data_IF_171951210676
#
_entry.id   IF_171951210676
#
_cell.length_a   1.000
_cell.length_b   1.000
_cell.length_c   1.000
_cell.angle_alpha   90.00
_cell.angle_beta   90.00
_cell.angle_gamma   90.00
#
_symmetry.space_group_name_H-M   'P 1'
#
loop_
_entity.id
_entity.type
_entity.pdbx_description
1 polymer ?
#
# COMPACT_ATOMS: atom_id res chain seq x y z
N UNK A 1 -10.14 -22.89 -8.82
CA UNK A 1 -10.49 -21.54 -8.67
C UNK A 1 -9.11 -20.64 -9.17
N UNK A 2 -9.46 -19.45 -9.51
CA UNK A 2 -8.45 -18.26 -9.61
C UNK A 2 -7.70 -18.09 -8.40
N UNK A 3 -6.18 -18.16 -8.90
CA UNK A 3 -5.36 -18.07 -7.64
C UNK A 3 -5.31 -16.41 -7.67
N UNK A 4 -5.61 -15.46 -6.95
CA UNK A 4 -5.33 -13.79 -6.85
C UNK A 4 -4.46 -13.49 -5.52
N UNK A 5 -3.42 -12.80 -5.85
CA UNK A 5 -2.83 -12.01 -4.97
C UNK A 5 -2.94 -10.54 -4.75
N UNK A 6 -2.89 -9.66 -3.86
CA UNK A 6 -2.99 -8.73 -3.71
C UNK A 6 -1.38 -7.96 -2.79
N UNK A 7 -0.86 -6.92 -3.88
CA UNK A 7 0.08 -6.88 -3.21
C UNK A 7 -0.06 -4.90 -2.78
N UNK A 8 0.76 -4.24 -1.80
CA UNK A 8 0.86 -3.37 -2.24
C UNK A 8 2.34 -2.88 -2.32
N UNK A 9 3.16 -2.00 -2.88
CA UNK A 9 4.42 -1.45 -3.18
C UNK A 9 3.99 0.05 -2.10
N UNK A 10 4.56 -0.26 -1.47
CA UNK A 10 5.26 1.26 -0.33
C UNK A 10 5.37 2.20 -0.84
N UNK A 11 5.13 3.50 -0.49
CA UNK A 11 5.29 4.94 -0.65
C UNK A 11 6.98 4.80 -0.75
N UNK A 12 7.19 4.91 0.26
CA UNK A 12 8.74 5.22 0.35
C UNK A 12 9.70 3.75 0.03
N UNK A 13 9.22 2.87 -0.78
CA UNK A 13 10.00 1.99 -1.61
C UNK A 13 9.71 2.17 -3.01
N UNK A 14 8.53 3.29 -3.32
CA UNK A 14 8.64 3.16 -5.08
C UNK A 14 9.35 4.85 -4.79
N UNK A 15 9.70 5.81 -3.81
CA UNK A 15 9.85 6.62 -3.97
C UNK A 15 10.78 7.30 -2.63
N UNK A 16 12.10 8.40 -3.39
CA UNK A 16 12.69 9.10 -2.67
C UNK A 16 11.96 9.32 -1.21
N UNK A 17 12.81 9.21 -0.07
CA UNK A 17 12.07 9.87 0.99
C UNK A 17 12.73 11.14 1.23
N UNK A 18 13.33 11.77 0.84
CA UNK A 18 14.23 12.89 0.95
C UNK A 18 14.47 14.08 -0.13
N UNK A 19 13.73 13.61 -1.01
CA UNK A 19 13.40 14.18 -1.85
C UNK A 19 11.50 14.41 -2.83
N UNK A 20 11.09 15.86 -2.69
CA UNK A 20 9.69 15.70 -3.49
C UNK A 20 10.02 15.40 -4.30
N UNK A 21 8.60 14.53 -5.19
CA UNK A 21 8.15 14.03 -6.29
C UNK A 21 9.31 13.19 -7.14
N UNK A 22 10.06 12.35 -6.16
CA UNK A 22 11.17 11.71 -6.74
C UNK A 22 10.66 10.12 -6.78
N UNK A 23 10.61 9.40 -8.11
CA UNK A 23 10.54 7.92 -8.59
C UNK A 23 11.49 7.28 -8.17
N UNK A 24 11.92 6.38 -7.47
CA UNK A 24 13.10 5.18 -7.85
C UNK A 24 12.96 3.96 -8.89
N UNK A 25 13.00 4.54 -9.86
CA UNK A 25 12.61 4.18 -11.24
C UNK A 25 13.52 2.51 -11.41
N UNK A 26 14.13 2.43 -10.91
CA UNK A 26 15.62 1.17 -11.21
C UNK A 26 14.24 0.02 -10.19
N UNK A 27 13.47 0.65 -9.11
CA UNK A 27 13.01 -0.37 -8.28
C UNK A 27 11.46 -0.87 -8.87
N UNK A 28 10.85 0.83 -9.40
CA UNK A 28 9.94 0.11 -10.64
C UNK A 28 10.14 -0.63 -11.33
N UNK A 29 11.12 -0.55 -11.80
CA UNK A 29 11.79 -1.27 -13.07
C UNK A 29 11.65 -2.87 -12.74
N UNK A 30 12.65 -3.50 -11.38
CA UNK A 30 12.39 -4.55 -10.99
C UNK A 30 11.25 -5.28 -10.40
N UNK A 31 10.49 -4.33 -9.90
CA UNK A 31 8.69 -4.74 -9.08
C UNK A 31 7.90 -5.06 -10.18
N UNK A 32 8.34 -4.17 -11.56
CA UNK A 32 7.10 -4.87 -12.47
C UNK A 32 7.78 -6.05 -13.02
N UNK A 33 9.20 -6.17 -13.58
CA UNK A 33 9.81 -7.56 -13.52
C UNK A 33 9.64 -8.56 -12.73
N UNK A 34 9.36 -8.56 -11.67
CA UNK A 34 8.54 -9.48 -10.41
C UNK A 34 7.22 -9.77 -10.97
N UNK A 35 6.52 -8.69 -10.98
CA UNK A 35 4.92 -8.70 -11.63
C UNK A 35 4.59 -9.45 -12.92
N UNK A 36 5.24 -9.26 -13.64
CA UNK A 36 5.26 -10.00 -14.71
C UNK A 36 5.52 -11.55 -14.80
N UNK A 37 6.32 -12.11 -14.20
CA UNK A 37 6.35 -13.52 -13.63
C UNK A 37 5.53 -14.11 -13.20
N UNK A 38 4.93 -13.29 -12.01
CA UNK A 38 3.74 -13.58 -11.39
C UNK A 38 2.51 -13.72 -12.22
N UNK A 39 2.62 -13.48 -13.29
CA UNK A 39 1.53 -13.30 -13.88
C UNK A 39 1.86 -14.41 -15.17
N UNK A 40 2.55 -14.67 -15.67
CA UNK A 40 3.13 -15.79 -16.61
C UNK A 40 3.50 -16.97 -15.33
N UNK A 41 3.71 -17.01 -14.53
CA UNK A 41 3.32 -18.59 -13.08
C UNK A 41 1.56 -18.53 -13.28
N UNK A 42 0.60 -17.67 -13.71
CA UNK A 42 -1.10 -17.40 -14.20
C UNK A 42 -1.79 -17.34 -12.81
N UNK A 43 -0.99 -16.17 -11.89
CA UNK A 43 -1.82 -15.59 -10.72
C UNK A 43 -2.34 -14.60 -11.33
N UNK A 44 -3.38 -13.86 -11.04
CA UNK A 44 -4.00 -13.16 -11.40
C UNK A 44 -3.22 -11.72 -10.10
N UNK A 45 -3.64 -10.66 -10.42
CA UNK A 45 -3.05 -9.44 -8.98
C UNK A 45 -3.36 -8.57 -9.16
N UNK A 46 -3.74 -7.87 -7.92
CA UNK A 46 -4.06 -6.88 -7.89
C UNK A 46 -3.13 -6.02 -7.04
N UNK A 47 -2.50 -4.91 -7.57
CA UNK A 47 -1.83 -4.02 -7.27
C UNK A 47 -2.19 -2.52 -6.54
N UNK A 48 -1.55 -2.39 -5.51
CA UNK A 48 -2.07 -1.10 -4.59
C UNK A 48 -0.89 -0.38 -4.27
N UNK A 49 -0.59 0.93 -4.78
CA UNK A 49 0.88 2.04 -4.53
C UNK A 49 0.66 3.20 -3.85
N UNK A 50 1.76 2.88 -2.66
CA UNK A 50 1.54 4.40 -1.33
C UNK A 50 1.88 5.44 -2.83
N UNK A 51 1.53 6.75 -1.83
CA UNK A 51 1.87 8.06 -2.20
C UNK A 51 3.32 8.43 -2.45
N UNK A 52 4.39 7.94 -1.07
CA UNK A 52 5.64 8.49 -1.25
C UNK A 52 5.70 9.60 -0.78
N UNK A 53 6.66 10.38 -1.71
CA UNK A 53 7.05 11.61 -1.53
C UNK A 53 5.92 12.96 -2.57
N UNK A 54 4.92 11.63 -2.93
CA UNK A 54 4.20 12.48 -3.87
C UNK A 54 2.76 12.99 -2.74
N UNK A 55 2.10 14.39 -2.87
CA UNK A 55 0.87 14.23 -1.98
C UNK A 55 0.90 14.09 -0.79
N UNK A 56 1.56 13.74 -0.12
CA UNK A 56 1.99 13.43 1.81
C UNK A 56 1.98 14.78 2.23
N UNK A 57 2.76 15.68 2.03
CA UNK A 57 3.05 16.92 2.62
C UNK A 57 2.20 18.07 2.03
N UNK A 58 1.55 18.21 1.04
CA UNK A 58 0.50 18.59 1.23
C UNK A 58 -0.54 18.46 1.91
N UNK A 59 -1.10 17.03 2.16
CA UNK A 59 -2.11 16.66 2.74
C UNK A 59 -2.11 16.59 4.27
N UNK A 60 -1.00 16.46 4.49
CA UNK A 60 -0.41 17.25 5.65
C UNK A 60 -0.15 18.84 6.26
N UNK A 61 -0.14 19.19 5.78
CA UNK A 61 -0.10 20.89 5.64
C UNK A 61 -1.61 21.28 5.74
N UNK A 62 -2.38 20.93 5.13
CA UNK A 62 -3.99 21.23 4.66
C UNK A 62 -4.54 20.50 5.30
N UNK A 63 -4.21 19.68 6.14
CA UNK A 63 -4.94 18.44 7.04
C UNK A 63 -5.91 17.92 6.71
N UNK A 64 -5.92 17.05 5.73
CA UNK A 64 -6.50 16.47 4.96
C UNK A 64 -7.18 15.08 5.50
N UNK A 65 -6.59 14.44 6.16
CA UNK A 65 -6.87 13.82 7.24
C UNK A 65 -7.88 13.85 8.17
N UNK A 66 -7.97 15.36 8.50
CA UNK A 66 -9.02 15.01 9.44
C UNK A 66 -10.44 16.23 9.23
N UNK A 67 -10.67 15.89 7.46
CA UNK A 67 -12.04 16.28 6.88
C UNK A 67 -12.09 17.89 6.70
N UNK A 68 -12.97 18.33 6.55
CA UNK A 68 -13.42 19.57 6.68
C UNK A 68 -13.02 20.71 7.97
N UNK A 69 -12.16 21.65 7.52
CA UNK A 69 -11.91 22.52 8.76
C UNK A 69 -12.02 23.81 8.57
N UNK A 70 -12.38 24.57 9.61
CA UNK A 70 -12.66 26.30 9.27
C UNK A 70 -11.25 26.72 8.67
N UNK A 71 -11.87 27.41 8.05
CA UNK A 71 -10.51 28.01 7.03
C UNK A 71 -9.25 28.99 7.65
N UNK A 72 -9.60 29.45 8.62
CA UNK A 72 -9.08 29.53 10.07
C UNK A 72 -7.97 28.92 9.97
N UNK A 73 -7.78 27.67 10.55
CA UNK A 73 -7.10 26.69 10.79
C UNK A 73 -5.99 26.18 10.21
N UNK A 74 -6.40 26.65 8.85
CA UNK A 74 -5.50 26.18 7.87
C UNK A 74 -4.69 27.20 6.96
N UNK A 75 -3.31 27.08 6.25
CA UNK A 75 -2.44 27.95 5.59
C UNK A 75 -3.41 28.43 4.37
N UNK A 76 -3.36 29.72 4.52
CA UNK A 76 -4.18 30.78 3.59
C UNK A 76 -3.91 30.90 2.34
N UNK A 77 -2.53 29.91 1.86
CA UNK A 77 -2.24 29.76 0.47
C UNK A 77 -3.16 29.23 -0.57
N UNK A 78 -4.16 28.22 0.01
CA UNK A 78 -4.89 27.35 -1.04
C UNK A 78 -6.14 27.12 -0.30
N UNK A 79 -7.18 26.90 -0.53
CA UNK A 79 -8.39 25.91 0.11
C UNK A 79 -7.90 24.57 0.58
N UNK A 80 -8.84 24.19 1.19
CA UNK A 80 -8.82 22.66 1.07
C UNK A 80 -9.28 22.07 -0.28
N UNK A 81 -10.26 22.38 -0.61
CA UNK A 81 -10.21 22.08 -1.68
C UNK A 81 -9.71 21.77 -3.13
N UNK A 82 -9.14 23.24 -2.81
CA UNK A 82 -7.44 23.10 -3.94
C UNK A 82 -6.61 22.44 -3.59
N UNK A 83 -6.43 22.18 -2.38
CA UNK A 83 -5.47 21.02 -1.60
C UNK A 83 -5.54 19.59 -1.75
N UNK A 84 -7.56 19.49 -2.27
CA UNK A 84 -7.38 17.94 -2.36
C UNK A 84 -7.39 17.45 -4.03
N UNK A 85 -7.75 18.75 -4.74
CA UNK A 85 -7.31 18.19 -6.46
C UNK A 85 -6.02 17.96 -6.36
N UNK A 86 -5.58 18.79 -5.77
CA UNK A 86 -3.76 18.97 -6.04
C UNK A 86 -3.09 17.60 -5.64
N UNK A 87 -3.60 17.08 -4.25
CA UNK A 87 -3.22 15.80 -3.78
C UNK A 87 -3.63 14.62 -5.06
N UNK A 88 -4.59 14.89 -5.55
CA UNK A 88 -5.11 13.88 -6.39
C UNK A 88 -4.70 13.79 -7.91
N UNK A 89 -3.96 15.17 -7.97
CA UNK A 89 -2.95 15.33 -9.55
C UNK A 89 -1.91 14.33 -8.72
N UNK A 90 -1.12 14.74 -7.79
CA UNK A 90 -0.19 14.18 -7.84
C UNK A 90 0.02 13.01 -7.49
N UNK A 91 -0.67 11.98 -6.77
CA UNK A 91 -1.20 10.91 -6.96
C UNK A 91 -1.26 9.80 -8.74
N UNK A 92 -2.20 10.86 -9.10
CA UNK A 92 -1.78 10.53 -10.90
C UNK A 92 -0.65 10.86 -11.51
N UNK A 93 0.12 11.58 -11.06
CA UNK A 93 1.83 12.05 -11.75
C UNK A 93 2.69 10.79 -10.90
N UNK A 94 2.82 10.39 -10.02
CA UNK A 94 3.11 8.99 -9.09
C UNK A 94 2.83 7.50 -9.71
N UNK A 95 1.35 7.37 -9.91
CA UNK A 95 0.71 6.26 -10.86
C UNK A 95 1.26 6.24 -12.39
N UNK A 96 0.90 7.35 -13.07
CA UNK A 96 1.56 7.07 -14.45
C UNK A 96 3.12 6.71 -14.33
N UNK A 97 3.81 6.97 -13.74
CA UNK A 97 5.06 6.65 -13.60
C UNK A 97 5.12 4.75 -13.48
N UNK A 98 4.24 4.78 -12.58
CA UNK A 98 3.93 2.94 -11.89
C UNK A 98 3.57 2.61 -13.14
N UNK A 99 2.63 3.18 -13.89
CA UNK A 99 1.69 2.40 -15.27
C UNK A 99 2.97 2.38 -16.10
N UNK A 100 3.43 3.42 -16.05
CA UNK A 100 5.04 3.49 -17.51
C UNK A 100 5.87 1.90 -17.29
N UNK A 101 6.18 1.86 -15.78
CA UNK A 101 6.97 0.87 -15.42
C UNK A 101 6.43 -0.57 -15.61
N UNK A 102 5.16 -0.70 -15.78
CA UNK A 102 4.37 -1.85 -16.02
C UNK A 102 4.42 -2.12 -17.50
N UNK A 103 3.94 -1.58 -18.31
CA UNK A 103 4.17 -1.52 -19.47
C UNK A 103 5.39 -1.71 -20.17
N UNK A 104 6.40 -1.50 -19.80
CA UNK A 104 7.98 -1.33 -20.14
C UNK A 104 8.04 -2.52 -19.94
N UNK A 105 7.47 -3.87 -19.46
CA UNK A 105 7.89 -5.17 -18.23
C UNK A 105 6.55 -5.94 -19.52
N UNK A 106 5.63 -5.38 -20.56
CA UNK A 106 4.48 -5.88 -21.17
C UNK A 106 3.46 -6.16 -20.27
N UNK A 107 3.50 -6.13 -19.10
CA UNK A 107 2.57 -5.75 -17.89
C UNK A 107 1.11 -5.00 -18.35
N UNK A 108 -0.04 -5.99 -19.19
CA UNK A 108 -1.53 -5.02 -19.09
C UNK A 108 -1.76 -4.88 -17.93
N UNK A 109 -2.07 -3.50 -17.37
CA UNK A 109 -2.77 -3.12 -16.62
C UNK A 109 -3.77 -1.97 -16.83
N UNK A 110 -4.95 -1.44 -15.69
CA UNK A 110 -5.74 -0.74 -15.46
C UNK A 110 -6.51 0.15 -14.20
N UNK A 111 -5.85 1.12 -13.86
CA UNK A 111 -5.81 2.03 -13.18
C UNK A 111 -7.36 2.43 -12.70
N UNK A 112 -7.52 2.49 -11.41
CA UNK A 112 -9.12 2.68 -11.05
C UNK A 112 -8.58 3.22 -9.71
N UNK A 113 -8.38 5.16 -9.38
CA UNK A 113 -8.36 6.10 -8.60
C UNK A 113 -9.63 5.88 -7.66
N UNK A 114 -9.15 5.72 -6.42
CA UNK A 114 -10.00 5.84 -5.52
C UNK A 114 -11.39 7.08 -5.67
N UNK A 115 -10.91 7.91 -5.52
CA UNK A 115 -11.67 9.36 -5.64
C UNK A 115 -12.81 8.66 -6.89
N UNK A 116 -12.69 8.29 -7.94
CA UNK A 116 -13.68 7.59 -8.67
C UNK A 116 -14.64 6.77 -8.34
N UNK A 117 -14.56 5.87 -7.02
CA UNK A 117 -15.61 4.41 -6.87
C UNK A 117 -15.43 4.31 -5.55
N UNK A 118 -14.57 5.55 -4.68
CA UNK A 118 -15.05 4.75 -3.15
C UNK A 118 -15.06 5.71 -2.47
N UNK A 119 -15.82 5.54 -1.05
CA UNK A 119 -16.14 6.87 -0.37
C UNK A 119 -16.30 6.68 0.79
N UNK A 120 -15.89 7.51 1.91
CA UNK A 120 -15.04 7.45 3.17
C UNK A 120 -14.19 6.53 3.15
N UNK A 121 -13.35 6.63 4.52
CA UNK A 121 -11.84 5.86 4.59
C UNK A 121 -12.05 4.93 5.61
N UNK A 122 -10.83 4.53 6.27
CA UNK A 122 -10.68 3.52 7.37
C UNK A 122 -10.77 2.07 6.37
N UNK A 123 -11.01 1.02 7.33
CA UNK A 123 -11.42 -0.35 6.52
C UNK A 123 -12.76 -0.51 6.77
N UNK A 124 -13.99 0.24 6.69
CA UNK A 124 -15.22 0.00 6.23
C UNK A 124 -15.51 1.30 5.12
N UNK A 125 -14.25 1.46 4.35
CA UNK A 125 -15.31 2.46 3.33
C UNK A 125 -16.05 1.95 2.31
N UNK A 126 -16.53 2.91 1.88
CA UNK A 126 -17.82 2.19 0.60
C UNK A 126 -17.14 2.48 -0.63
N UNK A 127 -17.31 1.14 -1.62
CA UNK A 127 -16.73 1.08 -3.05
C UNK A 127 -17.29 0.17 -3.47
N UNK A 128 -17.54 0.01 -5.38
CA UNK A 128 -17.46 -1.02 -5.67
C UNK A 128 -16.28 -1.69 -6.35
N UNK A 129 -16.32 -2.53 -5.20
CA UNK A 129 -15.37 -4.03 -5.62
C UNK A 129 -15.54 -4.69 -6.83
N UNK A 130 -16.60 -4.94 -7.34
CA UNK A 130 -16.86 -5.86 -8.80
C UNK A 130 -16.25 -5.44 -9.92
N UNK A 131 -15.62 -4.32 -9.77
CA UNK A 131 -14.68 -3.73 -10.52
C UNK A 131 -13.66 -4.12 -10.53
N UNK A 132 -13.39 -4.44 -9.38
CA UNK A 132 -11.82 -5.38 -9.54
C UNK A 132 -11.97 -7.05 -9.26
N UNK A 133 -13.00 -7.91 -9.24
CA UNK A 133 -13.58 -8.92 -9.49
C UNK A 133 -14.03 -9.10 -10.84
N UNK A 134 -14.45 -8.86 -11.63
CA UNK A 134 -14.74 -8.45 -13.14
C UNK A 134 -13.44 -8.46 -14.11
N UNK A 135 -12.40 -7.94 -13.33
CA UNK A 135 -11.41 -8.02 -14.80
C UNK A 135 -10.80 -9.27 -15.27
N UNK A 136 -10.49 -9.24 -16.32
CA UNK A 136 -9.90 -10.06 -17.36
C UNK A 136 -8.71 -11.02 -16.71
N UNK A 137 -8.35 -12.28 -17.22
CA UNK A 137 -7.06 -12.64 -16.36
C UNK A 137 -6.23 -12.02 -17.36
N UNK A 138 -4.66 -11.93 -16.54
CA UNK A 138 -3.18 -11.34 -17.00
C UNK A 138 -3.58 -9.88 -16.81
N UNK A 139 -4.89 -9.10 -16.87
CA UNK A 139 -4.74 -7.54 -16.52
C UNK A 139 -4.62 -7.36 -15.06
N UNK A 140 -3.83 -6.30 -14.72
CA UNK A 140 -3.19 -6.10 -13.37
C UNK A 140 -4.20 -5.03 -13.17
N UNK A 141 -5.32 -4.95 -11.97
CA UNK A 141 -5.84 -3.85 -11.75
C UNK A 141 -5.35 -2.90 -10.28
N UNK A 142 -5.11 -1.70 -10.86
CA UNK A 142 -3.87 -0.61 -9.87
C UNK A 142 -4.64 0.35 -9.47
N UNK A 143 -4.69 0.59 -7.98
CA UNK A 143 -5.34 1.54 -7.24
C UNK A 143 -4.27 2.09 -6.27
N UNK A 144 -4.60 2.93 -6.05
CA UNK A 144 -3.36 3.68 -4.75
C UNK A 144 -4.18 4.36 -3.62
N UNK A 145 -3.26 5.01 -2.85
CA UNK A 145 -3.83 5.83 -1.32
C UNK A 145 -4.40 7.33 -2.10
N UNK A 146 -5.70 7.47 -1.47
CA UNK A 146 -6.12 8.79 -2.07
C UNK A 146 -6.82 9.27 -1.21
N UNK A 147 -7.29 11.04 -1.66
CA UNK A 147 -8.11 11.57 -1.13
C UNK A 147 -9.26 11.39 -1.80
N UNK A 148 -10.80 10.83 -0.99
CA UNK A 148 -11.80 10.34 -1.26
C UNK A 148 -12.71 11.52 -0.83
N UNK A 149 -13.91 11.63 -1.51
CA UNK A 149 -15.09 11.99 -0.65
C UNK A 149 -15.79 11.11 0.47
N UNK A 150 -16.22 12.21 1.58
CA UNK A 150 -16.73 11.19 2.93
C UNK A 150 -18.18 11.92 3.01
N UNK A 151 -19.15 11.34 3.58
CA UNK A 151 -20.17 11.68 4.36
C UNK A 151 -20.21 13.12 4.97
N UNK A 152 -20.77 13.93 5.24
CA UNK A 152 -20.96 14.94 6.57
C UNK A 152 -20.73 14.80 7.53
N UNK A 153 -19.71 15.08 8.99
CA UNK A 153 -19.45 16.60 8.35
C UNK A 153 -17.91 16.52 7.90
N UNK A 154 -17.04 15.37 7.44
CA UNK A 154 -15.45 15.43 6.99
C UNK A 154 -15.61 15.68 5.44
N UNK A 155 -16.97 15.69 4.60
CA UNK A 155 -16.81 15.88 3.23
C UNK A 155 -15.93 15.05 2.34
N UNK A 156 -14.68 15.16 2.65
CA UNK A 156 -13.43 14.10 2.27
C UNK A 156 -12.37 13.88 3.17
N UNK A 157 -11.64 12.83 3.13
CA UNK A 157 -10.30 12.29 4.06
C UNK A 157 -9.77 11.09 3.04
N UNK A 158 -8.12 10.84 3.82
CA UNK A 158 -7.45 10.18 3.38
C UNK A 158 -7.43 8.60 3.13
N UNK A 159 -8.13 7.51 2.41
CA UNK A 159 -8.42 6.54 1.91
C UNK A 159 -7.11 5.91 2.25
N UNK A 160 -6.39 5.27 2.92
CA UNK A 160 -4.90 4.73 2.99
C UNK A 160 -5.23 3.56 2.38
N UNK A 161 -3.52 3.26 1.28
CA UNK A 161 -3.74 1.62 0.63
C UNK A 161 -3.50 0.94 1.50
N UNK A 162 -3.61 0.87 2.70
CA UNK A 162 -3.59 -0.40 3.90
C UNK A 162 -5.02 -0.73 3.75
N UNK A 163 -5.98 0.23 4.18
CA UNK A 163 -7.51 -0.12 4.42
C UNK A 163 -7.72 -0.63 2.87
N UNK A 164 -7.34 -0.39 1.93
CA UNK A 164 -7.57 -0.86 0.39
C UNK A 164 -7.24 -2.34 0.09
N UNK A 165 -5.63 -2.76 0.37
CA UNK A 165 -5.26 -4.08 0.46
C UNK A 165 -6.46 -5.08 1.43
N UNK A 166 -6.31 -4.85 2.55
CA UNK A 166 -7.38 -5.49 3.68
C UNK A 166 -8.28 -5.56 2.81
N UNK A 167 -9.36 -4.49 2.23
CA UNK A 167 -10.81 -5.28 1.66
C UNK A 167 -10.51 -5.63 0.68
N UNK A 168 -9.63 -5.75 0.06
CA UNK A 168 -9.07 -5.92 -1.75
C UNK A 168 -8.97 -7.61 -1.28
N UNK A 169 -8.13 -7.63 -0.39
CA UNK A 169 -7.86 -9.15 0.33
C UNK A 169 -8.97 -10.10 0.72
N UNK A 170 -10.01 -9.57 1.36
CA UNK A 170 -10.48 -10.10 1.90
C UNK A 170 -12.00 -10.28 1.19
N UNK A 171 -12.70 -9.41 0.61
CA UNK A 171 -13.49 -9.30 -0.56
C UNK A 171 -13.58 -9.95 -2.10
N UNK A 172 -12.45 -9.81 -2.40
CA UNK A 172 -12.07 -11.02 -4.07
C UNK A 172 -12.15 -11.86 -3.74
N UNK A 173 -12.91 -12.66 -4.85
CA UNK A 173 -12.73 -14.04 -4.40
C UNK A 173 -11.14 -14.90 -5.00
N UNK A 174 -11.04 -15.46 -4.60
CA UNK A 174 -9.50 -16.30 -4.84
C UNK A 174 -8.10 -15.75 -3.80
N UNK A 175 -8.48 -15.11 -3.41
CA UNK A 175 -7.02 -14.35 -3.10
C UNK A 175 -6.56 -15.35 -1.94
N UNK A 176 -5.18 -15.54 -1.89
CA UNK A 176 -4.49 -16.60 -1.32
C UNK A 176 -3.21 -15.56 -0.38
N UNK A 177 -2.99 -14.93 -1.09
CA UNK A 177 -1.87 -14.09 0.02
C UNK A 177 -2.20 -12.53 -0.36
N UNK A 178 -1.72 -11.72 1.04
CA UNK A 178 -1.31 -10.38 0.82
C UNK A 178 0.28 -9.77 0.91
N UNK A 179 1.24 -9.15 -0.06
CA UNK A 179 2.43 -8.84 0.13
C UNK A 179 2.39 -7.74 0.39
N UNK A 180 3.14 -7.47 1.37
CA UNK A 180 3.39 -5.95 1.49
C UNK A 180 4.88 -5.58 1.04
N UNK A 181 5.31 -5.04 0.56
CA UNK A 181 6.51 -4.88 -0.50
C UNK A 181 7.03 -3.27 0.22
N UNK A 182 7.91 -3.41 0.92
CA UNK A 182 8.73 -2.29 1.86
C UNK A 182 10.28 -1.70 1.50
N UNK A 183 10.57 -0.69 1.49
CA UNK A 183 11.90 0.21 1.02
C UNK A 183 12.34 0.40 2.66
N UNK A 184 13.64 0.06 2.72
CA UNK A 184 14.50 0.12 3.72
C UNK A 184 14.62 -0.68 4.75
N UNK A 185 13.62 -1.52 5.03
CA UNK A 185 13.51 -2.74 5.74
C UNK A 185 13.15 -4.02 5.16
N UNK A 186 13.57 -4.93 5.97
CA UNK A 186 13.40 -6.47 5.32
C UNK A 186 11.97 -7.18 6.06
N UNK A 187 11.32 -6.77 6.66
CA UNK A 187 10.11 -6.71 7.76
C UNK A 187 9.83 -5.93 8.75
N UNK A 188 9.36 -6.49 9.52
CA UNK A 188 8.86 -5.93 10.89
C UNK A 188 10.16 -6.37 11.99
N UNK A 189 10.59 -5.05 12.36
CA UNK A 189 11.58 -5.18 13.20
C UNK A 189 11.40 -5.07 14.47
N UNK A 190 12.44 -5.86 15.74
CA UNK A 190 11.75 -5.53 17.01
C UNK A 190 12.52 -4.02 17.95
N UNK A 191 12.96 -3.47 16.90
CA UNK A 191 13.64 -1.94 17.22
C UNK A 191 13.82 -0.34 15.78
N UNK A 192 14.17 0.80 15.83
CA UNK A 192 14.33 1.57 14.39
C UNK A 192 15.69 0.81 14.13
N UNK A 193 15.08 1.07 12.94
CA UNK A 193 15.98 0.20 11.40
C UNK A 193 17.69 1.46 11.71
N UNK A 194 18.54 0.80 12.18
CA UNK A 194 19.90 1.55 12.83
C UNK A 194 20.79 1.38 11.26
N UNK A 195 20.74 0.36 10.50
CA UNK A 195 21.32 0.43 9.46
C UNK A 195 22.27 -1.18 9.19
N UNK A 196 23.09 -1.24 10.66
CA UNK A 196 24.41 -1.87 10.56
C UNK A 196 23.99 -3.81 10.88
N UNK A 197 22.61 -3.76 11.35
CA UNK A 197 22.29 -5.08 12.49
C UNK A 197 20.91 -4.98 12.43
N UNK A 198 20.21 -4.66 11.57
CA UNK A 198 18.73 -4.86 11.52
C UNK A 198 18.61 -6.31 11.17
N UNK A 199 19.26 -7.03 10.01
CA UNK A 199 18.81 -8.50 9.76
C UNK A 199 18.40 -9.27 11.23
N UNK A 200 19.43 -8.93 12.67
CA UNK A 200 19.25 -9.83 13.86
C UNK A 200 17.88 -9.40 14.49
N UNK A 201 17.06 -8.36 14.22
CA UNK A 201 16.06 -7.18 14.66
C UNK A 201 14.74 -7.82 14.15
N UNK A 202 15.04 -8.74 12.95
CA UNK A 202 13.91 -9.11 11.70
C UNK A 202 12.90 -10.57 12.63
N UNK A 203 11.50 -9.58 13.10
CA UNK A 203 10.58 -10.65 13.24
C UNK A 203 9.98 -11.21 12.54
N UNK A 204 10.63 -12.80 11.99
CA UNK A 204 10.35 -13.79 10.95
C UNK A 204 8.59 -13.99 11.26
N UNK A 205 7.92 -14.77 12.29
CA UNK A 205 6.87 -14.30 12.62
C UNK A 205 6.39 -13.69 13.61
N UNK A 206 5.17 -12.72 13.35
CA UNK A 206 4.37 -11.97 14.63
C UNK A 206 3.27 -12.42 14.78
N UNK A 207 2.85 -12.80 15.58
CA UNK A 207 1.60 -12.85 15.98
C UNK A 207 0.78 -12.12 16.79
N UNK A 208 -0.69 -12.30 16.36
CA UNK A 208 -1.56 -10.92 16.89
C UNK A 208 -1.41 -10.79 18.58
N UNK A 209 -1.33 -11.31 19.08
CA UNK A 209 -1.27 -11.95 20.65
C UNK A 209 -0.24 -10.92 21.30
N UNK A 210 1.34 -11.44 20.49
CA UNK A 210 2.31 -10.47 20.88
C UNK A 210 3.18 -9.13 20.58
N UNK A 211 2.09 -8.77 19.60
CA UNK A 211 2.06 -7.29 18.82
C UNK A 211 1.25 -6.37 19.86
N UNK A 212 0.43 -6.65 20.33
CA UNK A 212 -0.53 -6.15 22.02
C UNK A 212 -0.05 -6.21 22.92
N UNK A 213 0.97 -6.50 23.16
CA UNK A 213 1.44 -6.86 24.70
C UNK A 213 2.26 -5.33 24.31
N UNK A 214 1.85 -4.29 24.64
CA UNK A 214 2.27 -2.84 24.96
C UNK A 214 3.77 -2.45 24.90
N UNK A 215 4.58 -2.78 25.00
CA UNK A 215 5.79 -2.55 25.26
C UNK A 215 6.72 -2.86 23.64
N UNK A 216 6.13 -3.54 22.73
CA UNK A 216 6.62 -3.67 21.22
C UNK A 216 6.02 -2.42 20.14
N UNK A 217 4.92 -2.22 20.87
CA UNK A 217 4.05 -1.28 19.77
C UNK A 217 4.73 0.29 20.04
N UNK A 218 5.06 0.69 21.02
CA UNK A 218 5.75 1.64 21.40
C UNK A 218 7.56 1.83 20.82
N UNK A 219 8.11 0.53 20.12
CA UNK A 219 8.77 0.69 19.90
C UNK A 219 9.12 -0.04 18.65
N UNK A 220 8.04 -0.46 17.87
CA UNK A 220 7.80 0.07 16.36
C UNK A 220 7.70 1.00 16.21
N UNK A 221 8.37 1.52 15.09
CA UNK A 221 8.83 2.77 14.90
C UNK A 221 7.52 2.90 13.58
N UNK A 222 5.84 3.66 14.82
CA UNK A 222 5.24 4.23 13.87
C UNK A 222 4.79 5.12 13.55
N UNK A 223 6.49 5.61 13.34
CA UNK A 223 6.74 6.99 12.13
C UNK A 223 6.18 6.82 10.46
N UNK A 224 6.35 5.60 10.11
CA UNK A 224 6.59 5.36 8.99
C UNK A 224 4.99 4.44 8.02
N UNK A 225 4.25 4.67 8.92
CA UNK A 225 3.02 3.79 8.95
C UNK A 225 2.65 2.11 8.63
N UNK A 226 3.97 1.68 9.64
CA UNK A 226 4.03 0.36 9.62
C UNK A 226 2.94 -0.22 10.53
N UNK A 227 2.47 0.39 11.69
CA UNK A 227 1.24 0.15 12.87
C UNK A 227 0.38 -0.28 12.43
N UNK A 228 -0.76 0.67 10.99
CA UNK A 228 -1.71 0.40 10.13
C UNK A 228 -1.66 -0.28 9.37
N UNK A 229 -0.77 -1.11 8.96
CA UNK A 229 -0.20 -2.20 7.78
C UNK A 229 -0.32 -3.63 8.47
N UNK A 230 0.31 -3.32 9.88
CA UNK A 230 0.42 -5.07 10.73
C UNK A 230 -1.00 -4.59 11.02
N UNK A 231 -1.86 -4.02 11.63
CA UNK A 231 -3.13 -4.17 11.90
C UNK A 231 -3.96 -4.46 10.87
N UNK A 232 -3.96 -4.02 9.51
CA UNK A 232 -4.47 -4.79 8.29
C UNK A 232 -4.09 -6.05 7.84
N UNK A 233 -2.66 -6.41 8.13
CA UNK A 233 -2.45 -7.28 8.18
C UNK A 233 -2.80 -8.55 9.22
N UNK A 234 -3.07 -8.56 10.22
CA UNK A 234 -3.46 -9.58 11.54
C UNK A 234 -4.78 -9.54 10.99
N UNK A 235 -5.72 -8.19 10.49
CA UNK A 235 -7.37 -8.24 9.94
C UNK A 235 -7.50 -9.48 8.71
N UNK A 236 -6.47 -9.39 7.86
CA UNK A 236 -6.49 -10.52 6.42
C UNK A 236 -6.13 -11.32 6.94
N UNK A 237 -5.05 -12.07 7.83
CA UNK A 237 -5.15 -13.22 8.08
C UNK A 237 -5.92 -13.98 8.86
N UNK A 238 -6.35 -13.08 9.47
CA UNK A 238 -7.86 -13.89 10.43
C UNK A 238 -8.71 -14.16 9.46
N UNK A 239 -9.03 -13.98 8.05
CA UNK A 239 -9.72 -14.93 7.28
C UNK A 239 -8.94 -15.72 6.36
N UNK A 240 -7.60 -16.50 6.63
CA UNK A 240 -7.21 -17.28 6.62
C UNK A 240 -6.37 -16.85 5.14
N UNK A 241 -5.86 -16.05 4.59
CA UNK A 241 -5.19 -15.31 3.77
C UNK A 241 -3.61 -15.46 4.36
N UNK A 242 -2.76 -15.51 3.56
CA UNK A 242 -1.49 -15.66 3.85
C UNK A 242 -0.97 -13.98 3.55
N UNK A 243 -0.15 -13.51 5.01
CA UNK A 243 -0.08 -11.93 4.62
C UNK A 243 1.72 -12.14 4.99
N UNK A 244 2.58 -11.47 4.09
CA UNK A 244 3.71 -11.26 4.44
C UNK A 244 4.08 -9.71 4.05
N UNK A 245 5.13 -9.18 4.86
CA UNK A 245 5.73 -7.78 4.66
C UNK A 245 7.28 -8.42 4.50
N UNK A 246 7.78 -7.60 3.78
CA UNK A 246 9.20 -8.38 2.36
C UNK A 246 9.73 -6.59 2.12
N UNK A 247 10.81 -7.09 2.27
CA UNK A 247 11.85 -5.90 1.16
C UNK A 247 11.60 -5.83 -0.24
N UNK A 248 11.17 -5.04 -0.70
CA UNK A 248 10.73 -4.58 -1.93
C UNK A 248 12.32 -4.35 -2.94
N UNK A 249 12.97 -3.74 -2.12
CA UNK A 249 14.69 -3.97 -2.79
C UNK A 249 15.28 -4.82 -2.85
N UNK A 250 15.03 -6.21 -2.64
CA UNK A 250 15.39 -7.61 -2.85
C UNK A 250 15.15 -7.77 -4.63
N UNK A 251 15.97 -8.36 -4.83
CA UNK A 251 15.47 -9.02 -6.43
C UNK A 251 14.84 -10.42 -6.14
N UNK A 252 13.64 -11.02 -7.18
CA UNK A 252 12.80 -11.54 -6.70
C UNK A 252 12.12 -11.92 -5.57
N UNK A 253 12.34 -11.11 -4.20
CA UNK A 253 11.93 -11.45 -3.42
C UNK A 253 9.94 -11.01 -3.14
N UNK A 254 9.55 -10.03 -3.65
CA UNK A 254 8.48 -10.05 -4.13
C UNK A 254 7.20 -10.86 -4.74
N UNK A 255 8.46 -11.71 -5.38
CA UNK A 255 7.93 -12.34 -6.37
C UNK A 255 7.81 -13.92 -6.01
N UNK A 256 9.03 -14.24 -5.21
CA UNK A 256 8.72 -15.28 -4.28
C UNK A 256 7.55 -14.97 -3.28
N UNK A 257 7.53 -14.28 -2.34
CA UNK A 257 6.26 -14.67 -1.58
C UNK A 257 4.75 -14.14 -2.30
N UNK A 258 5.28 -13.46 -3.61
CA UNK A 258 3.26 -14.02 -4.32
C UNK A 258 3.23 -15.28 -5.09
N UNK A 259 4.25 -15.89 -5.43
CA UNK A 259 4.27 -17.38 -5.47
C UNK A 259 4.16 -18.75 -4.17
N UNK A 260 4.30 -17.94 -2.74
CA UNK A 260 4.08 -18.40 -1.98
C UNK A 260 5.57 -19.37 -1.34
N UNK A 261 6.59 -18.97 -2.16
CA UNK A 261 7.69 -19.59 -1.52
C UNK A 261 7.98 -19.07 -0.39
N UNK A 262 9.36 -19.50 0.53
CA UNK A 262 9.73 -19.02 1.50
C UNK A 262 10.70 -18.20 1.34
N UNK A 263 10.48 -17.24 1.63
CA UNK A 263 11.09 -15.65 1.94
C UNK A 263 11.09 -15.41 3.05
N UNK A 264 12.65 -14.35 2.93
CA UNK A 264 12.85 -13.62 4.32
C UNK A 264 12.07 -12.37 4.45
N UNK A 265 11.44 -12.23 5.75
CA UNK A 265 10.34 -11.35 5.72
C UNK A 265 9.42 -11.42 6.96
N UNK A 266 8.55 -10.48 7.19
CA UNK A 266 7.56 -10.97 8.58
C UNK A 266 6.42 -11.53 7.67
N UNK A 267 6.27 -13.00 8.51
CA UNK A 267 4.70 -13.33 7.99
C UNK A 267 3.69 -13.05 9.42
N UNK A 268 2.56 -12.37 9.13
CA UNK A 268 1.76 -12.25 10.59
C UNK A 268 1.13 -13.46 10.46
N UNK A 269 0.47 -13.78 11.84
CA UNK A 269 -0.08 -14.98 12.29
C UNK A 269 -1.99 -14.24 12.99
N UNK A 270 -2.51 -15.01 12.49
CA UNK A 270 -3.54 -14.39 13.57
C UNK A 270 -3.26 -14.11 15.19
#
# INVERSE_FOLDING_TARGET
MRERVVIKWGGGLITEKDTMKTVRKEVLDDLANQLETCLSEGIDVVLVHGAGSFGHLKAKEYRLAEGRLPASTIPSTMTQDEAVEAVRDEMQEVNRVVMEALTKYDVSAVCLPPHQWARNTGSEFQGDLTLFESAPRGIVMVTHGDVVDCDSPEDFGILSGDDLVYRLATELSGVQRLVFAMGGVEGVLTGPPTGEDDASKLIETLHKHDAFKGEHLEQLDVTGGIGLKVERGFQTAAHGIAVHLVSGEIDGRVRDACLGDNVRGTTLMP
#
